data_IF_316596416825
#
_entry.id   IF_316596416825
#
_cell.length_a   1.000
_cell.length_b   1.000
_cell.length_c   1.000
_cell.angle_alpha   90.00
_cell.angle_beta   90.00
_cell.angle_gamma   90.00
#
_symmetry.space_group_name_H-M   'P 1'
#
loop_
_entity.id
_entity.type
_entity.pdbx_description
1 polymer ?
#
# COMPACT_ATOMS: atom_id res chain seq x y z
N UNK A 1 -53.67 20.25 7.85
CA UNK A 1 -53.91 19.20 7.09
C UNK A 1 -53.29 19.27 5.76
N UNK A 2 -52.26 18.06 5.87
CA UNK A 2 -51.93 17.74 4.96
C UNK A 2 -51.22 18.39 3.94
N UNK A 3 -49.83 18.22 3.51
CA UNK A 3 -48.90 16.62 2.93
C UNK A 3 -47.43 16.80 3.31
N UNK A 4 -47.15 15.99 4.04
CA UNK A 4 -45.83 15.01 3.50
C UNK A 4 -45.91 14.43 2.13
N UNK A 5 -44.41 14.83 1.34
CA UNK A 5 -44.21 13.52 0.76
C UNK A 5 -42.67 13.98 0.80
N UNK A 6 -41.51 12.77 1.70
CA UNK A 6 -40.63 12.75 1.71
C UNK A 6 -40.19 11.74 0.27
N UNK A 7 -39.02 13.11 -0.12
CA UNK A 7 -38.65 11.88 -1.35
C UNK A 7 -37.50 10.97 -0.68
N UNK A 8 -37.90 9.64 -0.86
CA UNK A 8 -37.68 8.56 -0.78
C UNK A 8 -36.41 7.82 -2.18
N UNK A 9 -35.35 8.28 -2.31
CA UNK A 9 -34.56 7.77 -3.36
C UNK A 9 -34.29 6.48 -2.36
N UNK A 10 -35.02 5.49 -2.64
CA UNK A 10 -34.28 4.06 -2.14
C UNK A 10 -33.88 3.45 -3.82
N UNK A 11 -32.43 3.77 -4.22
CA UNK A 11 -31.69 2.57 -5.19
C UNK A 11 -31.69 1.36 -5.32
N UNK A 12 -32.46 0.44 -5.95
CA UNK A 12 -32.51 -1.27 -5.28
C UNK A 12 -31.72 -1.55 -6.61
N UNK A 13 -30.88 -2.48 -6.13
CA UNK A 13 -30.79 -3.59 -6.51
C UNK A 13 -28.79 -3.50 -7.59
N UNK A 14 -27.97 -4.74 -7.63
CA UNK A 14 -28.34 -5.93 -6.84
C UNK A 14 -27.37 -6.29 -6.91
N UNK A 15 -26.92 -7.36 -6.16
CA UNK A 15 -25.81 -8.46 -6.12
C UNK A 15 -24.18 -8.66 -6.91
N UNK A 16 -23.26 -8.42 -6.20
CA UNK A 16 -21.98 -9.10 -6.30
C UNK A 16 -21.53 -8.90 -5.52
N UNK A 17 -21.33 -10.52 -5.31
CA UNK A 17 -20.38 -12.24 -4.64
C UNK A 17 -18.88 -11.51 -4.90
N UNK A 18 -18.38 -12.16 -3.73
CA UNK A 18 -16.85 -12.10 -3.61
C UNK A 18 -16.33 -12.46 -4.91
N UNK A 19 -15.29 -12.32 -4.71
CA UNK A 19 -14.00 -12.86 -5.04
C UNK A 19 -13.39 -13.10 -3.90
N UNK A 20 -12.93 -14.48 -3.46
CA UNK A 20 -12.19 -14.76 -2.57
C UNK A 20 -10.82 -14.95 -3.47
N UNK A 21 -9.76 -14.08 -3.76
CA UNK A 21 -9.01 -14.13 -4.47
C UNK A 21 -7.80 -13.53 -3.78
N UNK A 22 -6.21 -13.62 -3.82
CA UNK A 22 -5.44 -14.35 -3.62
C UNK A 22 -4.95 -15.11 -2.67
N UNK A 23 -5.03 -16.24 -1.51
CA UNK A 23 -3.32 -17.22 -1.69
C UNK A 23 -3.02 -17.50 -2.78
N UNK A 24 -2.21 -17.13 -3.62
CA UNK A 24 -1.12 -17.60 -4.10
C UNK A 24 0.40 -16.80 -4.35
N UNK A 25 0.93 -16.94 -3.66
CA UNK A 25 2.30 -17.97 -3.59
C UNK A 25 2.37 -17.59 -5.12
N UNK A 26 3.21 -16.80 -5.61
CA UNK A 26 3.94 -16.97 -6.63
C UNK A 26 5.51 -16.23 -6.25
N UNK A 27 6.33 -16.92 -6.12
CA UNK A 27 8.10 -16.05 -6.34
C UNK A 27 8.38 -15.91 -7.74
N UNK A 28 8.07 -14.90 -7.99
CA UNK A 28 8.71 -14.33 -8.66
C UNK A 28 10.44 -14.07 -8.62
N UNK A 29 10.79 -15.29 -8.72
CA UNK A 29 12.37 -15.13 -8.46
C UNK A 29 12.22 -15.15 -9.76
N UNK A 30 12.36 -14.18 -10.65
CA UNK A 30 13.49 -13.79 -11.78
C UNK A 30 14.74 -13.58 -11.14
N UNK A 31 15.32 -14.74 -11.31
CA UNK A 31 16.40 -15.15 -10.60
C UNK A 31 17.23 -13.87 -11.58
N UNK A 32 17.62 -12.62 -11.03
CA UNK A 32 18.50 -12.06 -11.30
C UNK A 32 19.85 -11.65 -9.83
N UNK A 33 20.65 -11.96 -9.96
CA UNK A 33 21.76 -12.18 -9.31
C UNK A 33 20.96 -12.22 -8.19
N UNK A 34 21.20 -13.29 -7.29
CA UNK A 34 21.24 -13.47 -5.80
C UNK A 34 22.07 -12.11 -4.77
N UNK A 35 21.44 -11.43 -4.82
CA UNK A 35 21.89 -9.59 -3.92
C UNK A 35 22.44 -10.49 -2.89
N UNK A 36 23.95 -10.53 -2.35
CA UNK A 36 24.16 -10.94 -1.10
C UNK A 36 23.54 -10.02 -0.10
N UNK A 37 23.34 -8.94 -0.21
CA UNK A 37 23.02 -8.11 0.44
C UNK A 37 21.41 -8.70 1.19
N UNK A 38 20.39 -9.62 0.16
CA UNK A 38 18.85 -9.71 -0.27
C UNK A 38 18.80 -11.16 0.08
N UNK A 39 19.68 -11.77 1.44
CA UNK A 39 19.34 -13.13 1.24
C UNK A 39 18.35 -13.81 0.86
N UNK A 40 17.11 -13.94 1.14
CA UNK A 40 15.99 -14.19 0.95
C UNK A 40 15.00 -13.96 0.05
N UNK A 41 15.44 -12.83 -1.37
CA UNK A 41 15.31 -12.37 -2.61
C UNK A 41 13.58 -11.97 -1.74
N UNK A 42 13.78 -10.87 -0.93
CA UNK A 42 12.48 -10.11 -0.35
C UNK A 42 12.12 -9.37 -1.86
N UNK A 43 10.77 -8.63 -2.04
CA UNK A 43 10.32 -8.03 -2.83
C UNK A 43 10.85 -6.12 -1.73
N UNK A 44 10.89 -4.99 -2.49
CA UNK A 44 11.42 -3.95 -1.90
C UNK A 44 10.43 -3.57 -0.66
N UNK A 45 9.09 -3.57 -1.11
CA UNK A 45 7.80 -3.76 0.00
C UNK A 45 8.09 -4.47 1.25
N UNK A 46 8.72 -5.65 1.43
CA UNK A 46 9.12 -6.38 2.67
C UNK A 46 10.35 -6.31 3.37
N UNK A 47 11.21 -5.50 2.07
CA UNK A 47 12.53 -5.66 2.70
C UNK A 47 12.59 -4.70 4.16
N UNK A 48 11.36 -3.73 4.72
CA UNK A 48 11.88 -2.95 5.13
C UNK A 48 10.57 -2.29 5.57
N UNK A 49 9.89 -3.35 6.52
CA UNK A 49 7.97 -3.33 7.47
C UNK A 49 8.32 -1.99 8.01
N UNK A 50 9.02 -1.60 8.84
CA UNK A 50 9.15 -0.92 9.87
C UNK A 50 8.63 1.04 9.58
N UNK A 51 10.08 1.15 8.38
CA UNK A 51 9.79 2.51 7.61
C UNK A 51 8.67 2.63 6.73
N UNK A 52 8.39 1.40 6.19
CA UNK A 52 7.17 1.40 5.30
C UNK A 52 5.83 1.46 6.12
N UNK A 53 5.51 1.03 7.23
CA UNK A 53 4.80 1.43 8.01
C UNK A 53 4.49 3.08 8.61
N UNK A 54 5.83 3.52 9.30
CA UNK A 54 5.96 5.07 9.31
C UNK A 54 5.34 5.16 8.09
N UNK A 55 5.57 5.29 7.84
CA UNK A 55 5.58 6.37 5.61
C UNK A 55 4.18 6.44 5.41
N UNK A 56 3.21 4.62 5.27
CA UNK A 56 1.93 4.53 5.30
C UNK A 56 1.25 5.33 6.12
N UNK A 57 1.74 5.29 7.33
CA UNK A 57 1.03 5.89 8.54
C UNK A 57 0.99 7.54 8.54
N UNK A 58 2.18 8.06 7.96
CA UNK A 58 2.06 9.36 7.69
C UNK A 58 1.54 10.02 6.56
N UNK A 59 1.20 9.08 5.35
CA UNK A 59 0.26 9.21 4.24
C UNK A 59 -1.59 9.31 4.90
N UNK A 60 -1.21 8.62 5.62
CA UNK A 60 -2.66 8.03 6.22
C UNK A 60 -3.13 10.00 7.14
N UNK A 61 -2.32 10.08 7.47
CA UNK A 61 -2.22 11.70 8.29
C UNK A 61 -2.67 12.80 7.70
N UNK A 62 -1.77 12.59 6.40
CA UNK A 62 -1.52 13.76 5.44
C UNK A 62 -2.84 14.13 4.90
N UNK A 63 -3.13 15.54 5.08
CA UNK A 63 -4.15 15.95 3.94
C UNK A 63 -3.37 15.28 2.33
N UNK A 64 -4.71 15.16 1.51
CA UNK A 64 -4.59 14.83 -0.13
C UNK A 64 -3.63 15.75 -1.18
N UNK A 65 -2.51 15.19 -1.29
CA UNK A 65 -2.00 15.93 -1.89
C UNK A 65 -0.67 16.46 -1.24
N UNK A 66 -0.17 16.45 -0.20
CA UNK A 66 0.88 16.75 0.91
C UNK A 66 1.88 16.20 1.03
N UNK A 67 0.99 14.99 1.13
CA UNK A 67 1.91 13.63 1.69
C UNK A 67 3.49 13.78 1.01
N UNK A 68 3.66 13.77 0.07
CA UNK A 68 5.20 13.81 -0.56
C UNK A 68 6.20 15.11 0.24
N UNK A 69 5.39 15.91 0.41
CA UNK A 69 6.44 17.45 1.47
C UNK A 69 5.91 16.52 2.80
N UNK A 70 5.08 16.73 3.49
CA UNK A 70 4.82 16.45 5.18
C UNK A 70 5.76 14.89 5.48
N UNK A 71 5.86 14.05 4.55
CA UNK A 71 6.79 12.90 4.89
C UNK A 71 7.86 12.38 4.35
N UNK A 72 8.38 13.40 4.01
CA UNK A 72 10.13 13.45 3.21
C UNK A 72 10.71 13.03 3.98
N UNK A 73 11.01 12.74 4.99
CA UNK A 73 11.75 11.95 6.14
C UNK A 73 11.44 10.53 6.20
N UNK A 74 10.28 9.93 6.25
CA UNK A 74 9.75 8.83 6.46
C UNK A 74 10.16 7.98 5.11
N UNK A 75 9.83 8.88 3.78
CA UNK A 75 10.54 8.51 2.23
C UNK A 75 11.46 8.22 2.57
N UNK A 76 12.56 9.21 2.92
CA UNK A 76 14.27 8.54 2.52
C UNK A 76 14.50 7.88 3.38
N UNK A 77 13.58 7.80 5.06
CA UNK A 77 14.36 6.64 5.75
C UNK A 77 13.98 5.15 5.20
N UNK A 78 12.66 5.02 4.15
CA UNK A 78 12.21 3.80 3.71
C UNK A 78 13.27 3.39 2.57
N UNK A 79 13.72 4.40 1.57
CA UNK A 79 14.42 4.59 0.26
C UNK A 79 16.05 3.70 1.21
N UNK A 80 16.45 4.71 2.10
CA UNK A 80 17.75 4.38 3.17
C UNK A 80 17.84 2.75 3.30
N UNK A 81 16.35 2.28 3.83
CA UNK A 81 16.75 0.87 4.39
C UNK A 81 16.34 -0.25 3.26
N UNK A 82 15.77 0.25 2.07
CA UNK A 82 15.78 -0.37 0.44
C UNK A 82 17.53 -0.83 -0.30
N UNK A 83 18.19 0.44 0.00
CA UNK A 83 19.08 0.40 -0.57
C UNK A 83 20.20 -0.37 -0.04
N UNK A 84 20.15 -0.19 1.66
CA UNK A 84 20.61 -1.13 2.72
C UNK A 84 20.34 -2.60 2.02
N UNK A 85 19.63 -3.22 1.61
CA UNK A 85 19.49 -4.24 0.92
C UNK A 85 19.73 -4.48 -0.91
N UNK A 86 20.29 -3.53 -1.13
CA UNK A 86 20.67 -3.37 -2.88
C UNK A 86 19.84 -3.07 -3.62
N UNK A 87 18.36 -2.91 -2.77
CA UNK A 87 17.24 -2.08 -4.49
C UNK A 87 17.85 -0.75 -4.68
N UNK A 88 17.35 -0.62 -6.03
CA UNK A 88 17.59 0.44 -6.68
C UNK A 88 16.60 1.46 -6.69
N UNK A 89 16.33 2.62 -5.98
CA UNK A 89 15.18 3.13 -5.31
C UNK A 89 15.11 4.41 -5.53
#
# INVERSE_FOLDING_TARGET
MVSLVANSSEVSSPATTLPPRSTSSSPDATAKEVNPLNPNNLKPCCACPETKQARDDCFIKSAPGEGETNCRDFIEAHKACMRGYGFKV
#
